data_IF_600168663420
#
_entry.id   IF_600168663420
#
_cell.length_a   1.000
_cell.length_b   1.000
_cell.length_c   1.000
_cell.angle_alpha   90.00
_cell.angle_beta   90.00
_cell.angle_gamma   90.00
#
_symmetry.space_group_name_H-M   'P 1'
#
loop_
_entity.id
_entity.type
_entity.pdbx_description
1 polymer ?
#
# COMPACT_ATOMS: atom_id res chain seq x y z
N UNK A 1 0.21 14.90 -15.54
CA UNK A 1 -0.14 14.59 -14.32
C UNK A 1 1.24 14.54 -13.11
N UNK A 2 1.87 13.58 -13.47
CA UNK A 2 2.70 12.82 -12.40
C UNK A 2 4.07 13.83 -12.61
N UNK A 3 4.64 14.52 -13.66
CA UNK A 3 5.50 15.55 -13.10
C UNK A 3 5.43 16.77 -12.54
N UNK A 4 3.38 17.20 -12.74
CA UNK A 4 3.57 18.30 -11.61
C UNK A 4 2.93 18.18 -10.39
N UNK A 5 3.22 16.88 -10.17
CA UNK A 5 3.32 16.11 -8.58
C UNK A 5 4.68 16.00 -8.46
N UNK A 6 5.52 16.31 -8.59
CA UNK A 6 6.64 16.21 -8.53
C UNK A 6 7.67 17.64 -8.13
N UNK A 7 7.07 18.50 -8.92
CA UNK A 7 7.79 19.66 -8.93
C UNK A 7 6.92 20.08 -7.93
N UNK A 8 6.07 20.30 -7.38
CA UNK A 8 4.90 20.63 -6.32
C UNK A 8 5.77 19.92 -4.77
N UNK A 9 5.70 18.57 -4.82
CA UNK A 9 7.04 17.98 -3.43
C UNK A 9 8.26 18.83 -3.66
N UNK A 10 8.75 18.87 -4.67
CA UNK A 10 9.95 19.33 -4.24
C UNK A 10 10.44 20.45 -4.46
N UNK A 11 8.84 21.58 -4.70
CA UNK A 11 9.29 23.30 -4.99
C UNK A 11 8.53 23.79 -3.55
N UNK A 12 7.29 23.01 -3.65
CA UNK A 12 6.28 23.82 -2.63
C UNK A 12 5.65 22.57 -1.12
N UNK A 13 6.43 21.91 -0.53
CA UNK A 13 5.92 20.93 -0.07
C UNK A 13 5.02 20.84 0.94
N UNK A 14 4.81 22.28 1.29
CA UNK A 14 3.52 22.52 2.51
C UNK A 14 2.06 22.56 1.55
N UNK A 15 2.27 22.86 0.47
CA UNK A 15 1.47 22.82 -0.92
C UNK A 15 0.81 21.56 -1.06
N UNK A 16 1.92 20.76 -1.05
CA UNK A 16 1.40 19.33 -1.27
C UNK A 16 0.68 18.83 -0.37
N UNK A 17 1.41 18.98 1.25
CA UNK A 17 0.27 18.72 2.26
C UNK A 17 -0.73 19.03 2.30
N UNK A 18 -1.34 20.31 2.02
CA UNK A 18 -2.26 20.70 2.03
C UNK A 18 -3.12 20.03 1.13
N UNK A 19 -2.73 19.92 0.30
CA UNK A 19 -3.67 19.04 -1.10
C UNK A 19 -4.12 17.29 -0.65
N UNK A 20 -3.02 17.05 -0.32
CA UNK A 20 -3.15 15.76 0.25
C UNK A 20 -4.14 15.71 1.58
N UNK A 21 -4.39 16.69 2.65
CA UNK A 21 -5.29 16.91 3.61
C UNK A 21 -6.56 17.47 3.16
N UNK A 22 -6.55 17.93 2.06
CA UNK A 22 -7.72 18.03 1.34
C UNK A 22 -8.48 16.97 0.69
N UNK A 23 -7.56 16.04 -0.08
CA UNK A 23 -7.93 15.02 -0.40
C UNK A 23 -8.66 13.89 0.45
N UNK A 24 -7.59 13.48 1.48
CA UNK A 24 -7.83 12.77 2.23
C UNK A 24 -9.84 13.18 3.23
N UNK A 25 -9.68 14.56 3.51
CA UNK A 25 -10.88 14.72 3.43
C UNK A 25 -12.24 14.41 2.84
N UNK A 26 -12.06 14.87 1.30
CA UNK A 26 -13.08 14.66 0.51
C UNK A 26 -13.27 13.00 0.22
N UNK A 27 -11.73 12.27 0.14
CA UNK A 27 -12.42 11.25 -0.06
C UNK A 27 -12.71 10.30 1.52
N UNK A 28 -12.72 10.76 2.61
CA UNK A 28 -13.76 10.28 3.79
C UNK A 28 -15.28 10.44 3.26
N UNK A 29 -15.33 11.96 3.53
CA UNK A 29 -16.59 12.24 2.94
C UNK A 29 -17.54 11.56 1.90
N UNK A 30 -16.83 10.93 1.09
CA UNK A 30 -17.41 10.49 0.04
C UNK A 30 -17.34 8.57 -0.02
N UNK A 31 -16.62 8.39 1.31
CA UNK A 31 -16.37 6.40 0.95
C UNK A 31 -16.33 6.40 2.65
N UNK A 32 -17.00 7.49 3.43
CA UNK A 32 -16.87 6.93 4.84
C UNK A 32 -18.03 5.62 5.14
N UNK A 33 -18.88 4.99 4.83
CA UNK A 33 -19.57 3.69 4.48
C UNK A 33 -18.49 2.68 4.10
N UNK A 34 -17.98 2.84 3.34
CA UNK A 34 -17.45 1.79 2.83
C UNK A 34 -16.32 1.55 3.71
N UNK A 35 -15.77 2.25 4.27
CA UNK A 35 -14.24 2.52 4.68
C UNK A 35 -14.81 1.91 6.16
N UNK A 36 -15.86 1.65 6.51
CA UNK A 36 -16.48 0.81 8.12
C UNK A 36 -16.36 -0.55 7.79
N UNK A 37 -16.34 -1.13 6.22
CA UNK A 37 -16.58 -2.54 6.18
C UNK A 37 -14.94 -3.22 6.03
N UNK A 38 -14.10 -2.11 5.97
CA UNK A 38 -12.38 -2.78 6.09
C UNK A 38 -12.08 -3.69 7.03
N UNK A 39 -12.87 -3.29 8.36
CA UNK A 39 -12.66 -4.39 9.68
C UNK A 39 -12.47 -5.48 9.39
N UNK A 40 -14.34 -5.69 8.51
CA UNK A 40 -14.79 -7.13 8.14
C UNK A 40 -13.81 -7.92 7.20
N UNK A 41 -13.31 -6.72 6.35
CA UNK A 41 -12.76 -7.35 5.11
C UNK A 41 -11.40 -7.86 6.05
N UNK A 42 -11.02 -7.62 6.58
CA UNK A 42 -9.74 -7.60 7.50
C UNK A 42 -9.34 -8.90 8.22
N UNK A 43 -10.53 -9.47 8.51
CA UNK A 43 -11.59 -10.42 10.11
C UNK A 43 -11.23 -11.70 9.03
N UNK A 44 -11.84 -11.83 7.77
CA UNK A 44 -11.16 -12.88 7.00
C UNK A 44 -9.95 -13.40 6.63
N UNK A 45 -8.91 -12.22 6.88
CA UNK A 45 -7.36 -12.61 6.98
C UNK A 45 -6.97 -12.81 8.07
N UNK A 46 -7.44 -13.65 8.83
CA UNK A 46 -7.11 -13.76 10.43
C UNK A 46 -6.04 -15.50 10.45
N UNK A 47 -6.15 -16.14 9.83
CA UNK A 47 -5.93 -17.62 9.36
C UNK A 47 -4.76 -17.77 10.45
N UNK A 48 -3.43 -17.10 9.34
CA UNK A 48 -1.88 -17.77 9.83
C UNK A 48 -1.15 -16.59 10.42
N UNK A 49 -1.55 -15.45 10.24
CA UNK A 49 -1.60 -13.75 10.17
C UNK A 49 -2.11 -13.05 10.89
N UNK A 50 -1.58 -12.03 11.54
CA UNK A 50 -2.05 -10.84 11.80
C UNK A 50 -2.34 -9.84 11.27
N UNK A 51 -3.72 -9.27 10.78
CA UNK A 51 -3.47 -8.45 9.40
C UNK A 51 -4.46 -7.37 9.97
N UNK A 52 -3.88 -6.13 10.29
CA UNK A 52 -4.06 -4.90 10.67
C UNK A 52 -4.32 -3.54 10.07
N UNK A 53 -5.15 -2.75 9.83
CA UNK A 53 -5.10 -1.20 9.78
C UNK A 53 -3.80 -0.65 10.94
N UNK A 54 -3.02 -0.16 9.74
CA UNK A 54 -1.73 0.78 10.10
C UNK A 54 -2.34 2.35 11.25
N UNK A 55 -2.15 1.52 12.85
CA UNK A 55 -1.90 2.63 13.65
C UNK A 55 -0.83 3.71 13.88
N UNK A 56 -1.36 4.61 14.51
CA UNK A 56 0.11 5.29 15.50
C UNK A 56 0.96 4.30 16.48
N UNK A 57 0.51 3.65 16.94
CA UNK A 57 0.94 2.77 17.85
C UNK A 57 2.06 1.93 17.12
N UNK A 58 1.57 1.58 15.96
CA UNK A 58 2.09 0.67 15.54
C UNK A 58 3.79 0.85 14.49
N UNK A 59 3.74 2.47 14.16
CA UNK A 59 4.67 3.29 13.91
C UNK A 59 6.26 3.07 13.82
N UNK A 60 6.48 2.97 15.42
CA UNK A 60 8.31 2.33 15.75
C UNK A 60 8.50 1.17 15.44
N UNK A 61 7.44 0.15 15.69
CA UNK A 61 7.95 -1.44 14.98
C UNK A 61 7.73 -1.16 13.53
N UNK A 62 6.94 -0.68 12.34
CA UNK A 62 7.19 -0.35 10.88
C UNK A 62 8.24 0.40 10.59
N UNK A 63 9.02 1.34 11.66
CA UNK A 63 10.07 2.10 11.18
C UNK A 63 11.54 0.84 11.18
N UNK A 64 11.17 0.95 11.95
CA UNK A 64 12.53 -0.86 12.31
C UNK A 64 12.27 -1.59 11.66
N UNK A 65 11.02 -1.88 11.22
CA UNK A 65 10.75 -2.84 9.63
C UNK A 65 11.50 -2.61 8.82
N UNK A 66 11.82 -1.02 8.34
CA UNK A 66 12.42 -0.72 7.29
C UNK A 66 13.81 -0.49 7.44
N UNK A 67 14.32 -0.51 8.49
CA UNK A 67 15.38 -0.23 9.07
C UNK A 67 16.18 -1.50 8.90
N UNK A 68 15.88 -2.24 9.23
CA UNK A 68 15.96 -3.90 9.35
C UNK A 68 16.49 -4.77 7.46
N UNK A 69 15.63 -4.02 6.51
CA UNK A 69 16.01 -4.44 5.23
C UNK A 69 16.88 -4.20 5.00
N UNK A 70 17.18 -5.10 4.02
CA UNK A 70 18.84 -5.09 3.14
C UNK A 70 18.45 -3.76 2.15
N UNK A 71 19.37 -2.87 1.29
CA UNK A 71 19.16 -1.98 0.50
C UNK A 71 18.34 -2.80 -0.84
N UNK A 72 18.79 -3.90 -1.04
CA UNK A 72 18.05 -4.73 -2.35
C UNK A 72 16.28 -4.54 -2.11
N UNK A 73 16.24 -4.56 -0.98
CA UNK A 73 14.72 -4.97 -0.37
C UNK A 73 13.81 -3.68 -1.16
N UNK A 74 14.33 -2.53 -1.36
CA UNK A 74 14.05 -1.47 -1.82
C UNK A 74 14.15 -0.61 -3.21
N UNK A 75 15.12 -2.00 -4.38
CA UNK A 75 14.70 -1.72 -5.15
C UNK A 75 13.80 -1.44 -6.13
N UNK A 76 12.41 -1.82 -5.86
CA UNK A 76 11.52 -1.41 -6.45
C UNK A 76 10.72 -0.77 -5.64
N UNK A 77 10.48 -0.37 -4.36
CA UNK A 77 9.78 -0.22 -3.07
C UNK A 77 10.37 1.18 -2.79
N UNK A 78 9.85 2.27 -3.08
CA UNK A 78 10.33 3.29 -2.65
C UNK A 78 9.28 4.36 -2.62
N UNK A 79 7.94 4.51 -2.42
CA UNK A 79 6.45 5.15 -2.31
C UNK A 79 6.93 6.24 -1.35
N UNK A 80 7.54 6.16 0.14
CA UNK A 80 7.93 7.70 0.38
C UNK A 80 8.67 7.46 1.29
N UNK A 81 9.26 8.66 2.19
CA UNK A 81 10.32 8.37 3.30
C UNK A 81 10.11 7.35 4.46
N UNK A 82 10.99 6.52 4.92
CA UNK A 82 10.36 5.62 5.94
C UNK A 82 10.85 5.63 7.33
N UNK A 83 10.78 7.63 7.21
CA UNK A 83 11.45 7.84 8.49
C UNK A 83 9.95 7.98 9.66
N UNK A 84 9.61 8.06 11.29
CA UNK A 84 8.77 8.00 11.50
C UNK A 84 7.56 9.14 11.34
N UNK A 85 8.29 10.30 11.64
CA UNK A 85 7.67 11.62 11.11
C UNK A 85 6.34 11.71 10.04
N UNK A 86 7.24 10.49 9.07
CA UNK A 86 6.30 10.39 7.71
C UNK A 86 5.24 9.39 7.91
N UNK A 87 5.65 7.88 8.32
CA UNK A 87 4.83 7.35 9.05
C UNK A 87 3.47 7.51 9.88
N UNK A 88 3.95 8.43 10.74
CA UNK A 88 2.53 8.72 11.44
C UNK A 88 1.95 9.76 10.65
N UNK A 89 2.41 10.82 9.57
CA UNK A 89 1.40 11.31 8.92
C UNK A 89 0.36 10.74 8.13
N UNK A 90 1.18 9.37 7.63
CA UNK A 90 0.95 8.30 6.60
C UNK A 90 -0.02 7.33 6.91
N UNK A 91 0.16 7.16 8.70
CA UNK A 91 -1.00 6.41 9.65
C UNK A 91 -2.47 7.53 9.68
N UNK A 92 -2.02 9.02 9.86
CA UNK A 92 -3.30 10.13 10.33
C UNK A 92 -3.87 10.18 8.66
N UNK A 93 -3.97 9.63 7.97
CA UNK A 93 -4.48 10.45 6.63
C UNK A 93 -5.05 9.89 6.21
N UNK A 94 -6.74 9.91 6.22
CA UNK A 94 -7.87 9.11 5.84
C UNK A 94 -7.91 8.57 4.25
N UNK A 95 -7.19 9.04 3.44
CA UNK A 95 -6.89 8.48 1.69
C UNK A 95 -5.73 7.70 1.83
N UNK A 96 -5.04 7.26 2.52
CA UNK A 96 -4.01 6.57 2.54
C UNK A 96 -4.32 5.02 3.70
N UNK A 97 -4.81 4.05 2.85
CA UNK A 97 -5.40 2.94 3.76
C UNK A 97 -4.16 2.06 3.85
N UNK A 98 -3.12 2.18 4.88
CA UNK A 98 -2.19 1.36 4.89
C UNK A 98 -2.41 0.06 6.66
N UNK A 99 -1.75 -0.85 5.97
CA UNK A 99 -2.03 -2.34 6.64
C UNK A 99 -0.46 -3.23 7.04
N UNK A 100 -0.41 -3.33 7.96
CA UNK A 100 0.58 -4.19 8.48
C UNK A 100 0.45 -5.85 8.62
N UNK A 101 1.01 -6.27 8.56
CA UNK A 101 1.22 -7.75 8.93
C UNK A 101 2.09 -8.30 10.30
N UNK A 102 1.72 -8.98 11.11
CA UNK A 102 2.48 -9.83 12.17
C UNK A 102 2.25 -11.16 11.83
N UNK A 103 3.40 -12.36 12.94
CA UNK A 103 2.72 -13.05 13.30
C UNK A 103 1.97 -13.37 13.94
N UNK A 104 1.11 -14.11 14.33
CA UNK A 104 0.35 -14.59 15.39
C UNK A 104 1.20 -15.19 16.71
N UNK A 105 2.27 -16.04 16.61
CA UNK A 105 3.11 -16.20 17.47
C UNK A 105 4.12 -15.23 17.97
N UNK A 106 4.38 -15.20 19.52
CA UNK A 106 5.44 -14.80 19.73
C UNK A 106 5.53 -13.05 20.02
N UNK A 107 4.49 -12.51 20.65
CA UNK A 107 4.55 -11.44 21.03
C UNK A 107 5.82 -10.68 22.16
N UNK A 108 5.92 -9.82 21.98
CA UNK A 108 5.58 -8.44 20.97
C UNK A 108 6.83 -9.16 19.69
N UNK A 109 5.77 -9.27 18.88
CA UNK A 109 6.14 -10.00 16.95
C UNK A 109 6.57 -8.52 16.20
N UNK A 110 7.59 -8.77 15.13
CA UNK A 110 8.01 -7.72 14.29
C UNK A 110 7.02 -7.55 13.23
N UNK A 111 7.02 -6.06 12.75
CA UNK A 111 5.95 -6.37 11.60
C UNK A 111 6.86 -7.10 10.29
N UNK A 112 6.19 -7.57 9.94
CA UNK A 112 6.34 -8.76 8.24
C UNK A 112 6.50 -8.47 7.21
N UNK A 113 5.44 -7.98 6.82
CA UNK A 113 4.46 -7.16 6.06
C UNK A 113 4.24 -5.68 6.27
N UNK A 114 4.05 -4.69 5.24
CA UNK A 114 3.60 -3.30 4.95
C UNK A 114 3.19 -3.54 3.93
N UNK A 115 1.78 -2.69 3.37
CA UNK A 115 1.23 -2.92 1.94
C UNK A 115 0.09 -1.54 1.99
N UNK A 116 -0.37 -0.79 0.86
CA UNK A 116 -1.11 0.07 1.19
C UNK A 116 -2.19 0.39 -0.15
N UNK A 117 -3.19 1.29 0.31
CA UNK A 117 -3.82 1.53 -1.26
C UNK A 117 -4.01 2.89 -0.76
N UNK A 118 -3.22 4.01 -1.68
CA UNK A 118 -3.52 5.69 -1.19
C UNK A 118 -4.79 5.67 -2.39
N UNK A 119 -5.93 6.53 -2.39
CA UNK A 119 -7.24 6.53 -2.72
C UNK A 119 -7.04 7.91 -2.98
N UNK A 120 -7.39 8.42 -4.22
CA UNK A 120 -7.98 9.76 -4.10
C UNK A 120 -9.37 9.74 -4.37
N UNK A 121 -9.93 11.35 -3.86
CA UNK A 121 -11.17 11.63 -4.08
C UNK A 121 -12.18 11.27 -5.25
N UNK A 122 -11.33 11.32 -6.44
CA UNK A 122 -11.92 11.48 -7.43
C UNK A 122 -11.86 9.72 -8.62
N UNK A 123 -12.32 8.90 -7.45
CA UNK A 123 -12.42 7.26 -7.29
C UNK A 123 -11.06 6.70 -8.36
N UNK A 124 -10.36 6.95 -7.50
CA UNK A 124 -8.67 5.87 -8.00
C UNK A 124 -8.21 5.89 -7.39
N UNK A 125 -7.33 4.74 -6.96
CA UNK A 125 -6.43 3.89 -6.00
C UNK A 125 -5.19 3.66 -6.28
N UNK A 126 -3.73 3.98 -5.58
CA UNK A 126 -2.47 3.45 -5.63
C UNK A 126 -1.84 2.47 -5.14
N UNK A 127 -1.50 1.13 -5.64
CA UNK A 127 -0.99 0.54 -4.03
C UNK A 127 -0.02 0.09 -4.60
N UNK A 128 0.72 -0.38 -3.17
CA UNK A 128 2.37 -0.72 -2.92
C UNK A 128 2.60 -1.77 -1.80
N UNK A 129 3.11 -2.46 -1.48
CA UNK A 129 3.81 -3.49 -0.57
C UNK A 129 5.02 -4.28 -0.91
N UNK A 130 5.55 -4.41 0.61
CA UNK A 130 6.58 -4.94 1.02
C UNK A 130 6.63 -5.58 2.14
N UNK A 131 7.45 -7.29 2.04
CA UNK A 131 7.47 -7.79 3.18
C UNK A 131 8.54 -8.22 2.96
N UNK A 132 8.87 -8.72 4.30
CA UNK A 132 10.35 -8.83 5.47
C UNK A 132 10.41 -9.56 4.27
N UNK A 133 12.07 -9.17 4.14
CA UNK A 133 13.08 -10.81 3.24
C UNK A 133 13.13 -12.16 3.96
N UNK A 134 13.39 -12.06 5.47
CA UNK A 134 13.39 -13.16 5.83
C UNK A 134 11.98 -13.66 5.75
N UNK A 135 10.63 -13.41 5.56
CA UNK A 135 9.35 -13.79 5.77
C UNK A 135 8.96 -14.35 3.97
N UNK A 136 9.68 -13.96 3.21
CA UNK A 136 9.50 -14.41 1.75
C UNK A 136 8.96 -15.77 1.50
N UNK A 137 8.33 -15.81 0.34
CA UNK A 137 7.64 -17.39 0.13
C UNK A 137 7.03 -18.31 0.97
N UNK A 138 6.30 -17.29 1.98
CA UNK A 138 5.12 -17.75 3.09
C UNK A 138 3.50 -17.34 2.42
N UNK A 139 3.98 -16.76 1.11
CA UNK A 139 2.20 -16.48 0.29
C UNK A 139 2.23 -14.69 0.91
N UNK A 140 2.91 -14.31 2.24
CA UNK A 140 2.13 -13.05 2.67
C UNK A 140 2.03 -11.84 1.26
N UNK A 141 2.54 -12.22 -0.32
CA UNK A 141 2.60 -11.07 -0.67
C UNK A 141 0.95 -11.10 -1.22
N UNK A 142 0.53 -12.76 -1.60
CA UNK A 142 -0.37 -13.31 -2.39
C UNK A 142 -1.82 -12.73 -0.83
N UNK A 143 -1.71 -12.82 0.11
CA UNK A 143 -2.67 -12.52 1.34
C UNK A 143 -2.57 -10.61 0.71
N UNK A 144 -1.50 -9.75 0.88
CA UNK A 144 -1.07 -8.43 0.61
C UNK A 144 -1.99 -7.85 -0.80
N UNK A 145 -1.94 -8.91 -1.02
CA UNK A 145 -2.66 -8.41 -3.02
C UNK A 145 -4.29 -8.63 -3.02
N UNK A 146 -4.79 -9.57 -1.85
CA UNK A 146 -5.92 -9.95 -1.47
C UNK A 146 -6.86 -8.96 -0.68
N UNK A 147 -6.16 -8.67 0.24
CA UNK A 147 -6.64 -7.70 0.94
C UNK A 147 -6.85 -6.48 -0.30
N UNK A 148 -5.84 -5.99 -0.40
CA UNK A 148 -5.83 -4.52 -1.54
C UNK A 148 -6.82 -4.56 -2.45
N UNK A 149 -6.96 -5.81 -3.11
CA UNK A 149 -8.21 -6.11 -3.92
C UNK A 149 -9.55 -5.75 -3.57
N UNK A 150 -10.06 -6.56 -2.19
CA UNK A 150 -11.28 -6.38 -1.44
C UNK A 150 -11.70 -5.11 -0.92
N UNK A 151 -10.61 -4.78 -0.30
CA UNK A 151 -11.03 -2.85 -0.01
C UNK A 151 -11.16 -2.24 -1.67
N UNK A 152 -9.86 -2.73 -1.89
CA UNK A 152 -10.98 -1.80 -3.36
C UNK A 152 -12.27 -2.29 -4.09
N UNK A 153 -12.53 -3.47 -3.76
CA UNK A 153 -13.94 -4.06 -4.41
C UNK A 153 -14.87 -3.14 -3.59
N UNK A 154 -14.95 -3.10 -2.19
CA UNK A 154 -15.81 -2.41 -1.30
C UNK A 154 -15.49 -0.92 -1.78
N UNK A 155 -14.52 -0.17 -2.02
CA UNK A 155 -14.26 1.13 -2.57
C UNK A 155 -15.25 1.37 -3.68
N UNK A 156 -15.29 0.45 -4.52
CA UNK A 156 -15.38 0.27 -5.60
C UNK A 156 -14.14 1.51 -6.96
N UNK A 157 -13.99 1.30 -6.89
CA UNK A 157 -12.36 1.78 -7.49
C UNK A 157 -11.53 1.19 -8.17
N UNK A 158 -10.97 1.57 -9.10
CA UNK A 158 -9.81 0.67 -9.76
C UNK A 158 -8.51 1.26 -9.43
N UNK A 159 -7.28 0.53 -8.74
CA UNK A 159 -6.38 0.16 -8.81
C UNK A 159 -5.29 0.14 -9.53
N UNK A 160 -4.63 0.87 -9.37
CA UNK A 160 -3.18 0.98 -10.34
C UNK A 160 -2.27 0.95 -9.05
N UNK A 161 -0.65 0.77 -10.15
CA UNK A 161 0.55 0.73 -9.93
C UNK A 161 1.68 0.43 -10.62
N UNK A 162 3.10 0.64 -10.14
CA UNK A 162 4.08 0.51 -11.26
C UNK A 162 4.69 -1.40 -11.10
N UNK A 163 5.08 -2.00 -12.06
CA UNK A 163 6.14 -3.07 -11.72
C UNK A 163 7.21 -3.21 -12.57
N UNK A 164 8.26 -2.85 -12.21
CA UNK A 164 9.51 -3.11 -12.72
C UNK A 164 9.27 -4.84 -13.53
N UNK A 165 9.87 -4.63 -14.99
CA UNK A 165 9.84 -6.12 -15.73
C UNK A 165 10.84 -6.75 -14.93
N UNK A 166 11.41 -6.45 -14.47
CA UNK A 166 12.16 -7.89 -13.71
C UNK A 166 12.31 -8.10 -12.04
N UNK A 167 11.01 -7.20 -11.95
CA UNK A 167 10.21 -8.17 -10.32
C UNK A 167 9.50 -8.95 -10.87
N UNK A 168 10.12 -9.91 -11.10
CA UNK A 168 9.23 -11.34 -11.59
C UNK A 168 8.43 -11.95 -10.59
N UNK A 169 8.79 -11.59 -9.25
CA UNK A 169 8.10 -12.08 -8.03
C UNK A 169 6.85 -10.99 -7.90
N UNK A 170 6.60 -10.09 -8.05
CA UNK A 170 5.76 -8.84 -7.96
C UNK A 170 4.62 -9.22 -9.24
N UNK A 171 5.06 -9.47 -9.91
CA UNK A 171 4.52 -10.13 -11.23
C UNK A 171 3.10 -11.15 -11.11
N UNK A 172 4.30 -12.12 -10.74
CA UNK A 172 3.51 -13.68 -10.06
C UNK A 172 2.56 -13.27 -9.08
N UNK A 173 3.17 -12.55 -7.90
CA UNK A 173 2.46 -12.66 -6.49
C UNK A 173 1.04 -11.90 -7.19
N UNK A 174 0.84 -10.44 -7.80
CA UNK A 174 -0.21 -9.97 -8.16
C UNK A 174 -1.15 -10.81 -8.72
N UNK A 175 -0.39 -11.43 -10.33
CA UNK A 175 -1.42 -11.98 -11.39
C UNK A 175 -1.77 -13.63 -11.04
N UNK A 176 -1.36 -13.65 -9.51
CA UNK A 176 -2.15 -14.56 -9.04
C UNK A 176 -3.47 -14.29 -8.39
N UNK A 177 -3.95 -13.18 -7.70
CA UNK A 177 -5.17 -12.34 -7.64
C UNK A 177 -5.70 -11.61 -8.29
N UNK A 178 -4.84 -10.90 -9.04
CA UNK A 178 -5.50 -9.74 -10.13
C UNK A 178 -5.42 -10.66 -11.36
N UNK A 179 -6.68 -9.85 -12.61
CA UNK A 179 -5.78 -9.66 -13.60
C UNK A 179 -5.10 -8.55 -14.00
N UNK A 180 -3.83 -8.23 -14.42
CA UNK A 180 -3.16 -7.79 -14.19
C UNK A 180 -2.99 -7.02 -16.29
N UNK A 181 -3.67 -5.63 -16.55
CA UNK A 181 -3.64 -4.81 -16.91
C UNK A 181 -2.38 -3.80 -17.44
N UNK A 182 -1.45 -4.07 -18.40
CA UNK A 182 0.02 -3.02 -18.57
C UNK A 182 -1.11 -2.19 -19.51
N UNK A 183 -0.89 -0.75 -18.99
CA UNK A 183 -1.44 0.10 -19.44
C UNK A 183 -0.44 1.24 -20.96
N UNK A 184 0.58 1.47 -20.05
CA UNK A 184 1.70 1.75 -20.61
C UNK A 184 3.08 1.23 -19.79
N UNK A 185 4.36 1.35 -20.89
CA UNK A 185 5.23 1.26 -19.85
C UNK A 185 6.42 3.36 -19.96
N UNK A 186 6.27 3.23 -18.54
CA UNK A 186 7.04 4.29 -18.25
C UNK A 186 8.60 4.51 -18.47
N UNK A 187 8.82 6.15 -19.06
CA UNK A 187 10.21 6.32 -19.47
C UNK A 187 11.44 5.79 -18.41
N UNK A 188 10.71 5.43 -17.17
CA UNK A 188 12.07 5.05 -16.63
C UNK A 188 12.12 2.92 -16.97
N UNK A 189 11.10 2.43 -17.63
CA UNK A 189 11.16 1.31 -18.03
C UNK A 189 10.29 -0.03 -17.09
N UNK A 190 9.93 1.19 -15.73
CA UNK A 190 8.70 0.41 -15.35
C UNK A 190 6.96 0.51 -16.09
N UNK A 191 6.40 -1.24 -15.67
CA UNK A 191 5.01 -1.05 -16.48
C UNK A 191 4.29 -0.19 -15.28
N UNK A 192 3.17 0.68 -15.66
CA UNK A 192 1.95 1.22 -15.36
C UNK A 192 1.22 0.36 -15.35
N UNK A 193 0.27 -0.47 -14.41
CA UNK A 193 -0.43 -1.48 -14.65
C UNK A 193 -1.67 -1.02 -14.17
N UNK A 194 -2.80 -1.84 -13.99
CA UNK A 194 -4.09 -2.13 -13.32
C UNK A 194 -4.43 -3.24 -13.10
N UNK A 195 -5.23 -3.10 -11.66
CA UNK A 195 -5.31 -4.85 -11.36
C UNK A 195 -6.33 -4.91 -11.42
N UNK A 196 -7.11 -5.56 -12.00
CA UNK A 196 -8.43 -5.90 -12.50
C UNK A 196 -8.91 -6.99 -11.29
N UNK A 197 -10.20 -7.32 -10.98
CA UNK A 197 -10.68 -8.10 -10.22
C UNK A 197 -10.65 -9.35 -11.50
N UNK A 198 -10.15 -10.49 -10.83
CA UNK A 198 -10.49 -11.63 -11.73
C UNK A 198 -11.72 -12.34 -11.19
N UNK A 199 -12.30 -12.59 -12.57
CA UNK A 199 -13.38 -13.44 -12.49
C UNK A 199 -13.78 -14.65 -12.37
#
# INVERSE_FOLDING_TARGET
>A
MYRIAHILQKHCPWLWLMIEWINGWLFYLRYHKQLREIRTILAKYQDDFLVKELERTDVPALARFFEEQPEEAFEYFRPHAFDEKTLRRLAANRSYLAFVVYPKEGMPSPVISYFFVRCYFIGKGFRGYMVDYRYRNRGISKLSARVMTDVARVLGIPTFGTIAPKNIASMRSQGAVNDIRIIEQLDNGDYYVEYGIKS
#
